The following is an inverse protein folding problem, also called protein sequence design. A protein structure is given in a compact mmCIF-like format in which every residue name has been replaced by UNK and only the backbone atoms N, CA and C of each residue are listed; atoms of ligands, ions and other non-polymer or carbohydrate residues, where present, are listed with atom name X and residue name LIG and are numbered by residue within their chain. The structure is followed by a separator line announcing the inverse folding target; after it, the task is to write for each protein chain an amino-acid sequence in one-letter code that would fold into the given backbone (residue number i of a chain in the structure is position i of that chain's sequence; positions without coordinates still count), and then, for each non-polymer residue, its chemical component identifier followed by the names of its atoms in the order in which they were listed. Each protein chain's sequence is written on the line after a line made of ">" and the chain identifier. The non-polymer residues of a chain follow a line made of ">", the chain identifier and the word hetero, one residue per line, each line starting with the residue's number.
data_IF_438121896715
#
_entry.id   IF_438121896715
#
_cell.length_a   1.000
_cell.length_b   1.000
_cell.length_c   1.000
_cell.angle_alpha   90.00
_cell.angle_beta   90.00
_cell.angle_gamma   90.00
#
_symmetry.space_group_name_H-M   'P 1'
#
loop_
_entity.id
_entity.type
_entity.pdbx_description
1 polymer ?
#
# COMPACT_ATOMS: atom_id res chain seq x y z
N UNK A 1 0.99 6.98 12.48
CA UNK A 1 0.81 5.43 13.16
C UNK A 1 0.71 4.65 11.37
N UNK A 2 0.89 3.46 11.54
CA UNK A 2 0.87 2.51 10.16
C UNK A 2 0.09 1.56 10.23
N UNK A 3 -0.55 2.02 9.07
CA UNK A 3 -1.81 0.78 9.13
C UNK A 3 -1.63 -0.21 7.89
N UNK A 4 -2.37 -1.24 8.14
CA UNK A 4 -2.95 -2.16 7.06
C UNK A 4 -4.11 -2.61 6.95
N UNK A 5 -4.58 -2.73 5.44
CA UNK A 5 -6.15 -2.86 5.35
C UNK A 5 -6.07 -3.88 4.40
N UNK A 6 -6.69 -5.04 3.87
CA UNK A 6 -5.91 -5.66 3.03
C UNK A 6 -7.19 -6.69 3.37
N UNK A 7 -7.99 -7.12 1.64
CA UNK A 7 -8.31 -8.73 1.56
C UNK A 7 -7.08 -9.58 1.35
N UNK A 8 -7.53 -10.74 1.92
CA UNK A 8 -6.91 -11.84 1.59
C UNK A 8 -7.76 -13.24 1.31
N UNK A 9 -7.07 -14.44 0.60
CA UNK A 9 -8.09 -15.75 0.51
C UNK A 9 -7.21 -16.34 1.92
N UNK A 10 -8.20 -17.55 2.25
CA UNK A 10 -8.00 -17.91 3.95
C UNK A 10 -7.16 -18.55 4.24
N UNK A 11 -6.29 -18.90 3.49
CA UNK A 11 -4.81 -19.56 3.38
C UNK A 11 -3.64 -18.27 3.00
N UNK A 12 -4.33 -17.06 3.08
CA UNK A 12 -3.31 -15.67 3.55
C UNK A 12 -2.55 -15.02 2.47
N UNK A 13 -3.03 -15.48 0.83
CA UNK A 13 -2.49 -14.91 -0.32
C UNK A 13 -3.30 -13.97 -0.81
N UNK A 14 -2.61 -12.65 -1.31
CA UNK A 14 -3.15 -11.73 -1.26
C UNK A 14 -3.08 -11.00 -3.28
N UNK A 15 -2.91 -12.64 -3.87
CA UNK A 15 -2.81 -12.51 -5.58
C UNK A 15 -2.94 -13.80 -5.63
N UNK A 16 -3.27 -14.09 -6.96
CA UNK A 16 -2.59 -15.47 -7.67
C UNK A 16 -1.27 -15.76 -8.22
N UNK A 17 -0.57 -16.71 -8.23
CA UNK A 17 1.00 -16.24 -8.80
C UNK A 17 1.37 -16.02 -10.25
N UNK A 18 0.61 -15.54 -10.77
CA UNK A 18 0.41 -14.98 -11.89
C UNK A 18 -0.07 -13.45 -11.43
N UNK A 19 -0.31 -12.79 -10.24
CA UNK A 19 -1.21 -11.56 -9.88
C UNK A 19 -2.05 -11.08 -10.23
N UNK A 20 -3.00 -12.20 -10.37
CA UNK A 20 -4.88 -12.04 -10.40
C UNK A 20 -5.20 -11.58 -8.86
N UNK A 21 -6.25 -10.81 -8.98
CA UNK A 21 -7.28 -10.80 -7.84
C UNK A 21 -8.59 -10.90 -7.91
N UNK A 22 -8.76 -11.59 -8.91
CA UNK A 22 -10.20 -12.01 -9.85
C UNK A 22 -11.10 -12.71 -8.62
N UNK A 23 -10.90 -13.46 -8.20
CA UNK A 23 -11.20 -14.02 -6.84
C UNK A 23 -11.51 -12.88 -5.57
N UNK A 24 -11.96 -11.96 -6.01
CA UNK A 24 -12.22 -10.88 -5.40
C UNK A 24 -13.59 -10.32 -5.69
N UNK A 25 -14.23 -10.78 -7.12
CA UNK A 25 -15.21 -10.50 -7.18
C UNK A 25 -16.30 -11.96 -7.48
N UNK A 26 -15.78 -12.94 -6.77
CA UNK A 26 -16.36 -14.20 -6.62
C UNK A 26 -17.23 -13.91 -5.39
N UNK A 27 -17.58 -13.38 -4.53
CA UNK A 27 -18.14 -12.84 -3.45
C UNK A 27 -19.17 -12.05 -3.82
N UNK A 28 -20.37 -12.18 -3.58
CA UNK A 28 -21.53 -11.30 -4.17
C UNK A 28 -21.32 -10.26 -2.76
N UNK A 29 -21.22 -8.97 -3.76
CA UNK A 29 -21.51 -7.60 -2.82
C UNK A 29 -22.90 -7.16 -3.04
N UNK A 30 -24.28 -7.39 -2.83
CA UNK A 30 -25.65 -6.99 -3.01
C UNK A 30 -26.06 -6.21 -2.63
N UNK A 31 -25.48 -5.66 -1.69
CA UNK A 31 -25.89 -3.75 -1.43
C UNK A 31 -24.77 -3.28 -1.34
N UNK A 32 -23.53 -3.88 -2.57
CA UNK A 32 -22.42 -2.18 -2.78
C UNK A 32 -21.87 -1.86 -1.40
N UNK A 33 -21.34 -2.92 -0.29
CA UNK A 33 -21.08 -2.50 1.28
C UNK A 33 -19.06 -2.13 0.32
N UNK A 34 -18.76 -1.44 0.97
CA UNK A 34 -17.35 -0.60 1.09
C UNK A 34 -16.84 -1.58 2.15
N UNK A 35 -17.19 -2.19 3.18
CA UNK A 35 -16.44 -3.00 4.03
C UNK A 35 -15.87 -2.16 4.76
N UNK A 36 -15.85 -0.89 5.03
CA UNK A 36 -15.80 0.24 5.66
C UNK A 36 -14.21 0.97 5.06
N UNK A 37 -14.08 0.70 3.80
CA UNK A 37 -13.04 1.65 3.51
C UNK A 37 -12.98 3.08 3.57
N UNK A 38 -14.17 3.46 3.18
CA UNK A 38 -14.27 5.28 3.25
C UNK A 38 -13.93 5.65 4.41
N UNK A 39 -14.57 5.03 5.54
CA UNK A 39 -14.17 5.06 7.18
C UNK A 39 -12.81 5.09 7.35
N UNK A 40 -12.12 4.11 7.14
CA UNK A 40 -10.53 4.20 7.02
C UNK A 40 -9.67 4.94 6.25
N UNK A 41 -9.90 5.02 4.89
CA UNK A 41 -9.29 6.11 4.24
C UNK A 41 -9.29 7.87 4.25
N UNK A 42 -10.50 8.10 5.51
CA UNK A 42 -10.93 9.47 5.98
C UNK A 42 -9.28 9.71 6.93
N UNK A 43 -9.24 8.61 7.73
CA UNK A 43 -8.45 8.76 8.93
C UNK A 43 -6.62 8.90 8.36
N UNK A 44 -6.86 8.19 7.09
CA UNK A 44 -5.05 8.29 6.42
C UNK A 44 -4.54 9.29 6.18
N UNK A 45 -3.33 9.91 6.12
CA UNK A 45 -2.89 11.29 5.61
C UNK A 45 -2.01 10.47 4.32
N UNK A 46 -1.84 9.32 4.37
CA UNK A 46 -1.25 8.94 2.71
C UNK A 46 -0.81 7.31 3.00
N UNK A 47 -0.84 7.09 1.68
CA UNK A 47 -0.65 5.82 1.09
C UNK A 47 1.18 5.57 0.74
N UNK A 48 1.55 4.29 1.35
CA UNK A 48 2.47 3.36 0.69
C UNK A 48 2.86 2.42 0.11
N UNK A 49 2.83 2.33 -1.42
CA UNK A 49 2.87 0.95 -1.39
C UNK A 49 4.24 0.13 -2.28
N UNK A 50 3.80 -1.17 -3.15
CA UNK A 50 5.06 -1.74 -3.86
C UNK A 50 4.72 -1.24 -5.50
N UNK A 51 5.96 -1.24 -6.09
CA UNK A 51 5.82 -1.08 -7.86
C UNK A 51 4.83 -1.98 -7.94
N UNK A 52 4.53 -3.29 -7.49
CA UNK A 52 3.29 -4.38 -8.22
C UNK A 52 2.35 -3.81 -7.82
N UNK A 53 1.92 -3.43 -6.58
CA UNK A 53 0.64 -3.24 -6.38
C UNK A 53 0.33 -1.69 -7.41
N UNK A 54 1.65 -0.61 -7.77
CA UNK A 54 1.21 0.58 -7.96
C UNK A 54 0.93 -0.17 -10.16
N UNK A 55 1.86 -0.75 -10.51
CA UNK A 55 1.38 -1.05 -11.53
C UNK A 55 0.11 -1.86 -12.09
N UNK A 56 0.01 -2.94 -10.94
CA UNK A 56 -1.78 -3.26 -11.21
C UNK A 56 -3.08 -2.46 -10.79
N UNK A 57 -2.75 -1.56 -9.89
CA UNK A 57 -3.57 -0.45 -9.64
C UNK A 57 -3.99 0.18 -11.27
N UNK A 58 -2.58 0.80 -11.61
CA UNK A 58 -2.55 0.82 -13.48
C UNK A 58 -3.15 0.30 -14.45
N UNK A 59 -4.00 -0.91 -14.26
CA UNK A 59 -4.83 -2.06 -15.03
C UNK A 59 -6.06 -1.69 -14.89
N UNK A 60 -6.65 -1.01 -13.37
CA UNK A 60 -8.09 -0.35 -13.50
C UNK A 60 -8.33 0.78 -14.13
N UNK A 61 -7.59 1.17 -14.81
CA UNK A 61 -8.77 2.43 -15.50
C UNK A 61 -8.30 3.73 -14.46
N UNK A 62 -9.24 4.08 -14.44
CA UNK A 62 -8.91 5.60 -13.29
C UNK A 62 -8.16 5.23 -11.98
N UNK A 63 -7.09 6.55 -11.73
CA UNK A 63 -6.68 6.35 -10.53
C UNK A 63 -7.47 6.48 -9.33
N UNK A 64 -7.71 5.50 -8.35
CA UNK A 64 -9.00 5.66 -7.42
C UNK A 64 -8.24 6.37 -6.38
N UNK A 65 -7.36 6.66 -6.12
CA UNK A 65 -6.72 7.39 -4.75
C UNK A 65 -7.05 8.83 -4.88
N UNK A 66 -7.39 9.49 -3.87
CA UNK A 66 -7.34 11.19 -3.57
C UNK A 66 -6.55 11.25 -3.09
N UNK A 67 -6.01 10.04 -1.86
CA UNK A 67 -4.53 10.82 -1.25
C UNK A 67 -3.51 10.75 -1.45
N UNK A 68 -2.29 11.61 -1.40
CA UNK A 68 -1.02 11.25 -2.07
C UNK A 68 0.00 10.09 -1.58
N UNK A 69 0.22 9.22 -2.84
CA UNK A 69 1.05 7.87 -2.70
C UNK A 69 2.08 8.11 -2.89
N UNK A 70 2.49 7.39 -2.13
CA UNK A 70 4.54 6.84 -1.72
C UNK A 70 4.31 5.82 -2.59
N UNK A 71 5.39 5.21 -3.93
CA UNK A 71 5.43 4.16 -4.63
C UNK A 71 7.05 3.98 -4.19
N UNK A 72 7.24 2.60 -3.39
CA UNK A 72 8.01 2.05 -3.20
C UNK A 72 9.00 1.41 -4.68
N UNK A 73 9.23 2.15 -5.37
CA UNK A 73 10.48 1.80 -6.48
C UNK A 73 12.19 2.02 -6.48
N UNK A 74 12.74 1.93 -6.83
CA UNK A 74 14.35 1.98 -7.06
C UNK A 74 14.46 2.06 -9.12
N UNK A 75 13.61 1.59 -9.60
CA UNK A 75 13.65 1.66 -11.22
C UNK A 75 12.69 2.72 -11.48
N UNK A 76 12.10 3.31 -10.96
CA UNK A 76 10.76 4.34 -11.53
C UNK A 76 11.50 5.50 -11.00
N UNK A 77 11.58 6.47 -12.84
CA UNK A 77 12.07 8.04 -11.93
C UNK A 77 10.72 8.83 -12.80
N UNK A 78 10.33 8.67 -13.42
CA UNK A 78 9.49 9.18 -14.23
C UNK A 78 7.92 8.78 -13.80
N UNK A 79 7.81 10.07 -13.63
CA UNK A 79 5.77 10.41 -12.99
C UNK A 79 4.79 10.64 -13.91
N UNK A 80 3.99 9.62 -14.17
CA UNK A 80 3.02 9.92 -15.33
C UNK A 80 2.38 11.06 -15.45
N UNK A 81 2.04 11.71 -16.24
CA UNK A 81 1.32 12.71 -16.53
C UNK A 81 0.62 13.47 -15.71
N UNK A 82 -0.57 12.35 -15.93
CA UNK A 82 -1.86 11.94 -15.18
C UNK A 82 -2.13 12.02 -13.63
N UNK A 83 -0.49 11.68 -13.08
CA UNK A 83 -0.27 11.53 -11.47
C UNK A 83 0.62 12.20 -11.12
N UNK A 84 0.60 13.65 -11.61
CA UNK A 84 1.55 14.20 -11.34
C UNK A 84 1.11 15.14 -9.97
N UNK A 85 1.66 15.34 -8.55
CA UNK A 85 1.63 15.45 -7.44
C UNK A 85 0.41 14.84 -6.88
N UNK A 86 0.19 13.47 -7.38
CA UNK A 86 -0.67 12.35 -6.75
C UNK A 86 -0.08 11.30 -6.47
N UNK A 87 1.50 11.31 -6.96
CA UNK A 87 2.34 10.05 -6.39
C UNK A 87 3.35 10.87 -6.45
N UNK A 88 4.26 9.80 -5.46
CA UNK A 88 5.75 10.22 -5.59
C UNK A 88 6.28 8.52 -5.36
N UNK A 89 7.53 9.08 -6.42
CA UNK A 89 8.23 7.73 -6.39
C UNK A 89 9.36 7.88 -4.99
N UNK A 90 9.77 6.62 -3.97
CA UNK A 90 10.56 6.58 -3.25
C UNK A 90 11.06 5.70 -2.69
N UNK A 91 12.31 5.48 -2.09
CA UNK A 91 13.14 4.40 -1.98
C UNK A 91 14.15 4.53 -0.52
N UNK A 92 14.29 3.37 -0.15
CA UNK A 92 15.47 3.13 0.82
C UNK A 92 15.41 2.19 1.81
N UNK A 93 15.62 2.20 3.23
CA UNK A 93 14.89 0.94 4.43
C UNK A 93 13.69 1.57 4.61
N UNK A 94 13.06 0.84 5.21
CA UNK A 94 11.83 1.23 6.13
C UNK A 94 11.46 2.18 6.22
N UNK A 95 12.55 2.56 7.78
CA UNK A 95 12.52 3.27 8.95
C UNK A 95 12.84 4.85 8.24
N UNK A 96 13.88 4.88 7.06
CA UNK A 96 14.53 6.03 6.03
C UNK A 96 13.07 6.34 5.40
N UNK A 97 12.53 5.19 4.26
CA UNK A 97 11.23 5.55 3.98
C UNK A 97 10.31 6.50 4.89
N UNK A 98 9.76 5.84 6.04
CA UNK A 98 9.04 6.67 7.36
C UNK A 98 9.14 7.95 7.57
N UNK A 99 10.95 7.89 7.52
CA UNK A 99 11.33 9.61 8.33
C UNK A 99 11.16 10.52 7.31
N UNK A 100 11.35 9.94 5.96
CA UNK A 100 11.14 10.88 4.95
C UNK A 100 9.81 11.44 4.74
N UNK A 101 8.91 10.71 4.73
CA UNK A 101 7.38 10.17 5.19
C UNK A 101 7.06 11.57 6.19
N UNK A 102 7.08 10.85 6.89
CA UNK A 102 6.79 11.94 8.39
C UNK A 102 7.55 13.57 8.24
N UNK A 103 8.74 13.87 7.51
CA UNK A 103 9.14 15.21 7.04
C UNK A 103 8.52 15.93 6.59
N UNK A 104 7.41 15.22 5.20
CA UNK A 104 6.26 16.01 4.23
C UNK A 104 5.13 16.07 5.35
N UNK A 105 4.80 15.74 7.17
CA UNK A 105 3.80 16.08 7.33
C UNK A 105 2.76 14.88 7.53
N UNK A 106 3.14 13.65 7.12
CA UNK A 106 1.91 12.62 6.66
C UNK A 106 2.23 11.71 7.58
N UNK A 107 2.03 11.33 8.56
CA UNK A 107 2.16 10.62 10.38
C UNK A 107 1.47 8.95 10.15
N UNK A 108 -0.14 9.17 9.50
CA UNK A 108 -0.92 7.95 9.32
C UNK A 108 -0.59 7.36 8.17
N UNK A 109 -0.15 6.10 8.18
CA UNK A 109 -0.08 5.77 6.87
C UNK A 109 -0.57 4.45 6.58
N UNK A 110 -1.17 4.02 5.54
CA UNK A 110 -1.87 2.72 4.90
C UNK A 110 -0.79 2.57 4.29
N UNK A 111 -0.21 1.32 4.59
CA UNK A 111 1.00 0.32 4.06
C UNK A 111 0.07 -1.01 3.51
N UNK A 112 0.94 -0.93 2.09
CA UNK A 112 0.06 -1.77 1.06
C UNK A 112 0.54 -2.29 -0.12
N UNK A 113 0.45 -4.09 -0.06
CA UNK A 113 1.70 -4.73 -0.99
C UNK A 113 1.78 -5.41 0.42
N UNK A 114 2.02 -6.94 -0.57
CA UNK A 114 2.51 -7.63 0.56
C UNK A 114 3.80 -7.87 0.86
N UNK A 115 4.78 -7.14 -0.17
CA UNK A 115 6.29 -7.21 -0.07
C UNK A 115 6.26 -5.85 1.35
N UNK A 116 5.59 -4.88 0.85
CA UNK A 116 5.71 -3.80 1.36
C UNK A 116 6.06 -4.08 2.98
N UNK A 117 4.31 -4.85 2.83
CA UNK A 117 4.06 -5.07 4.57
C UNK A 117 4.80 -6.33 5.75
N UNK A 118 5.63 -6.78 4.97
CA UNK A 118 6.56 -7.52 5.08
C UNK A 118 7.65 -6.96 5.35
N UNK A 119 7.82 -6.06 4.58
CA UNK A 119 9.60 -5.35 4.93
C UNK A 119 9.39 -4.13 6.18
N UNK A 120 7.79 -3.91 6.83
CA UNK A 120 8.01 -2.70 7.59
C UNK A 120 7.96 -3.19 8.77
N UNK A 121 6.93 -4.45 8.70
CA UNK A 121 7.03 -5.60 10.08
C UNK A 121 8.55 -6.16 10.43
N UNK A 122 9.11 -6.43 9.59
CA UNK A 122 10.43 -7.33 9.63
C UNK A 122 11.09 -6.42 10.61
N UNK A 123 10.72 -4.90 10.22
CA UNK A 123 11.70 -3.90 10.93
C UNK A 123 11.38 -3.67 12.14
N UNK A 124 10.24 -4.07 12.93
CA UNK A 124 10.23 -4.02 14.30
C UNK A 124 11.17 -5.02 15.02
N UNK A 125 11.07 -6.17 14.10
CA UNK A 125 11.53 -7.27 15.42
C UNK A 125 13.20 -7.24 14.85
N UNK A 126 13.72 -6.87 14.71
CA UNK A 126 15.27 -6.43 14.16
C UNK A 126 15.76 -5.42 15.07
N UNK A 127 15.00 -5.06 16.07
CA UNK A 127 15.44 -3.71 16.69
C UNK A 127 15.41 -4.48 18.07
N UNK A 128 15.06 -5.46 18.32
CA UNK A 128 14.70 -5.84 20.00
C UNK A 128 15.41 -7.19 20.21
N UNK A 129 16.81 -7.10 20.24
CA UNK A 129 17.30 -8.63 20.83
C UNK A 129 16.73 -8.89 22.42
N UNK A 130 15.48 -9.91 22.00
CA UNK A 130 15.45 -10.67 23.75
C UNK A 130 14.66 -11.76 22.98
N UNK A 131 15.63 -12.95 22.85
CA UNK A 131 15.45 -14.19 22.28
C UNK A 131 14.22 -14.41 23.17
N UNK A 132 12.88 -15.68 22.54
CA UNK A 132 12.43 -16.57 23.30
C UNK A 132 13.67 -17.42 23.95
#
# INVERSE_FOLDING_TARGET
>A
MNFVYIATSIDGYIATSEGGIEWLHEQPNPTNSDYGYSEFISNIDALVMGRHSFEKVRTFGEWPYEKKVFVLSSTLANIPSDLVGKIEFISGAPNEVLSKIHLQGFNNLYIDGGIVIQNFWSCKFSGDGEGW
#
